data_IF_305293324014
#
_entry.id   IF_305293324014
#
_cell.length_a   1.000
_cell.length_b   1.000
_cell.length_c   1.000
_cell.angle_alpha   90.00
_cell.angle_beta   90.00
_cell.angle_gamma   90.00
#
_symmetry.space_group_name_H-M   'P 1'
#
loop_
_entity.id
_entity.type
_entity.pdbx_description
1 polymer ?
#
# COMPACT_ATOMS: atom_id res chain seq x y z
N UNK A 1 -3.45 -2.54 -3.42
CA UNK A 1 -2.54 -0.70 -2.56
C UNK A 1 -2.46 -1.01 -0.74
N UNK A 2 -1.05 -0.33 -0.28
CA UNK A 2 -1.11 -0.44 1.13
C UNK A 2 -0.78 0.93 0.86
N UNK A 3 -1.86 1.40 2.23
CA UNK A 3 -2.57 2.50 2.91
C UNK A 3 -2.16 2.88 4.05
N UNK A 4 -2.44 4.61 4.51
CA UNK A 4 -1.61 4.23 5.71
C UNK A 4 -3.59 4.01 6.57
N UNK A 5 -4.50 4.03 5.44
CA UNK A 5 -6.32 4.19 6.02
C UNK A 5 -6.30 2.17 6.04
N UNK A 6 -5.26 1.29 5.57
CA UNK A 6 -5.43 0.00 5.75
C UNK A 6 -4.98 -0.37 7.47
N UNK A 7 -5.67 -1.37 7.54
CA UNK A 7 -5.10 -2.20 8.88
C UNK A 7 -4.35 -3.41 7.90
N UNK A 8 -3.47 -3.78 9.42
CA UNK A 8 -2.11 -4.96 8.59
C UNK A 8 -2.98 -5.93 7.98
N UNK A 9 -4.29 -6.69 8.45
CA UNK A 9 -5.08 -7.20 8.23
C UNK A 9 -6.34 -7.04 6.92
N UNK A 10 -6.14 -6.00 6.47
CA UNK A 10 -6.79 -5.61 5.11
C UNK A 10 -5.43 -5.69 3.71
N UNK A 11 -3.83 -5.53 4.21
CA UNK A 11 -3.16 -5.65 3.23
C UNK A 11 -3.27 -7.46 2.67
N UNK A 12 -2.76 -8.28 3.63
CA UNK A 12 -2.81 -9.36 2.38
C UNK A 12 -4.07 -9.60 1.03
N UNK A 13 -5.72 -8.94 1.57
CA UNK A 13 -6.77 -8.92 0.80
C UNK A 13 -6.65 -8.80 -0.23
N UNK A 14 -6.16 -7.36 -0.27
CA UNK A 14 -5.63 -6.37 -1.56
C UNK A 14 -4.92 -6.54 -2.14
N UNK A 15 -3.73 -7.48 -1.60
CA UNK A 15 -2.22 -7.66 -2.60
C UNK A 15 -3.14 -9.11 -3.22
N UNK A 16 -3.81 -9.72 -2.65
CA UNK A 16 -4.33 -10.97 -3.24
C UNK A 16 -5.54 -11.11 -4.80
N UNK A 17 -6.11 -9.67 -4.70
CA UNK A 17 -7.11 -9.16 -5.07
C UNK A 17 -5.90 -8.38 -6.64
N UNK A 18 -5.05 -7.69 -5.79
CA UNK A 18 -4.17 -7.63 -6.99
C UNK A 18 -3.19 -8.33 -7.96
N UNK A 19 -3.04 -9.33 -7.42
CA UNK A 19 -2.09 -10.72 -7.94
C UNK A 19 -3.51 -11.50 -8.81
N UNK A 20 -4.92 -11.70 -8.58
CA UNK A 20 -6.00 -12.10 -9.17
C UNK A 20 -6.17 -11.47 -10.54
N UNK A 21 -6.28 -10.23 -10.51
CA UNK A 21 -6.68 -9.45 -11.52
C UNK A 21 -5.25 -8.83 -12.42
N UNK A 22 -4.28 -9.65 -12.07
CA UNK A 22 -2.75 -8.76 -12.79
C UNK A 22 -2.92 -6.91 -12.63
N UNK A 23 -3.28 -6.47 -12.01
CA UNK A 23 -2.76 -5.08 -11.14
C UNK A 23 -1.77 -4.57 -11.13
N UNK A 24 -1.09 -3.87 -11.07
CA UNK A 24 -0.20 -2.95 -10.44
C UNK A 24 -0.36 -2.18 -9.07
N UNK A 25 0.38 -2.30 -7.94
CA UNK A 25 0.29 -1.89 -6.95
C UNK A 25 1.19 -1.08 -6.35
N UNK A 26 0.34 0.00 -5.36
CA UNK A 26 1.11 1.03 -5.28
C UNK A 26 1.26 1.12 -3.66
N UNK A 27 2.24 1.52 -2.80
CA UNK A 27 2.25 1.70 -1.01
C UNK A 27 2.09 3.56 -0.89
N UNK A 28 1.18 3.82 -0.14
CA UNK A 28 0.99 5.37 0.04
C UNK A 28 0.67 5.95 1.38
N UNK A 29 0.96 7.01 1.93
CA UNK A 29 0.56 7.35 3.32
C UNK A 29 -0.18 7.67 3.42
N UNK A 30 -0.69 8.01 2.68
CA UNK A 30 -2.52 8.52 2.70
C UNK A 30 -2.15 10.33 3.97
N UNK A 31 -0.52 10.91 3.86
CA UNK A 31 -0.75 11.87 5.14
C UNK A 31 -1.25 13.35 4.48
N UNK A 32 -2.03 13.76 5.10
CA UNK A 32 -2.77 15.12 4.77
C UNK A 32 -1.55 16.36 6.13
N UNK A 33 -1.36 16.28 7.12
CA UNK A 33 -1.04 17.04 7.65
C UNK A 33 0.28 16.23 9.29
N UNK A 34 0.90 16.37 9.94
CA UNK A 34 2.00 16.23 10.67
C UNK A 34 0.81 15.49 12.16
N UNK A 35 1.14 14.85 12.69
CA UNK A 35 0.50 14.05 14.01
C UNK A 35 -1.16 13.80 13.93
N UNK A 36 -2.06 13.54 12.56
CA UNK A 36 -2.80 12.78 12.50
C UNK A 36 -2.83 11.49 12.56
N UNK A 37 -1.89 11.10 13.00
CA UNK A 37 -1.84 9.63 13.61
C UNK A 37 -1.71 8.62 12.54
N UNK A 38 -0.81 7.73 12.37
CA UNK A 38 -1.01 6.74 11.61
C UNK A 38 -0.21 6.85 9.93
N UNK A 39 -0.41 7.82 9.46
CA UNK A 39 -0.36 8.25 8.08
C UNK A 39 1.02 9.06 7.67
N UNK A 40 2.33 9.03 8.64
CA UNK A 40 3.43 9.93 8.66
C UNK A 40 4.40 9.12 7.46
N UNK A 41 4.93 10.20 7.10
CA UNK A 41 5.53 9.94 5.39
C UNK A 41 6.55 8.94 6.38
N UNK A 42 7.37 7.83 5.03
CA UNK A 42 8.33 6.93 5.41
C UNK A 42 7.91 6.10 6.48
N UNK A 43 6.52 6.00 7.08
CA UNK A 43 6.45 4.94 7.96
C UNK A 43 5.37 4.20 7.23
N UNK A 44 5.14 3.55 6.04
CA UNK A 44 4.95 2.50 5.59
C UNK A 44 5.00 0.91 5.57
N UNK A 45 4.01 0.52 5.54
CA UNK A 45 4.37 -1.08 5.54
C UNK A 45 4.45 -1.88 4.19
N UNK A 46 5.81 -1.87 3.98
CA UNK A 46 6.30 -2.79 2.45
C UNK A 46 5.30 -2.90 1.61
N UNK A 47 5.12 -3.06 0.50
CA UNK A 47 4.24 -3.40 -0.56
C UNK A 47 4.97 -5.36 -0.56
N UNK A 48 3.36 -6.14 -0.74
CA UNK A 48 3.79 -7.29 -0.52
C UNK A 48 4.47 -8.31 -1.93
N UNK A 49 5.50 -9.25 -1.41
CA UNK A 49 6.82 -9.64 -2.62
C UNK A 49 5.56 -9.54 -3.75
N UNK A 50 4.31 -10.44 -3.66
CA UNK A 50 3.84 -10.99 -4.81
C UNK A 50 2.83 -9.79 -5.49
N UNK A 51 3.05 -9.09 -5.09
CA UNK A 51 2.49 -7.84 -5.89
C UNK A 51 3.76 -6.93 -7.49
N UNK A 52 3.07 -6.75 -8.33
CA UNK A 52 3.67 -5.69 -9.10
C UNK A 52 3.81 -4.27 -8.92
N UNK A 53 4.86 -3.54 -8.34
CA UNK A 53 4.80 -2.12 -7.95
C UNK A 53 4.81 -1.55 -9.08
N UNK A 54 3.69 -0.11 -9.09
CA UNK A 54 3.68 1.01 -9.95
C UNK A 54 4.76 1.44 -10.50
N UNK A 55 6.12 1.66 -9.21
CA UNK A 55 7.02 2.48 -10.41
C UNK A 55 7.81 1.81 -10.95
N UNK A 56 8.01 0.46 -11.34
CA UNK A 56 8.30 -0.39 -12.31
C UNK A 56 7.64 -0.03 -13.47
N UNK A 57 6.65 0.15 -14.34
CA UNK A 57 5.71 0.69 -15.44
C UNK A 57 6.06 2.07 -15.86
N UNK A 58 7.19 2.72 -15.13
CA UNK A 58 7.84 3.73 -15.38
C UNK A 58 8.71 3.80 -16.58
#
# INVERSE_FOLDING_TARGET
>A
MVTGSHTADQVPVYADLAVEFDFLASVGSDFHAPGEGGRELGRLMPLPLRCRPVWEAW
#
